data_IF_851975307142
#
_entry.id   IF_851975307142
#
_cell.length_a   1.000
_cell.length_b   1.000
_cell.length_c   1.000
_cell.angle_alpha   90.00
_cell.angle_beta   90.00
_cell.angle_gamma   90.00
#
_symmetry.space_group_name_H-M   'P 1'
#
loop_
_entity.id
_entity.type
_entity.pdbx_description
1 polymer ?
#
# COMPACT_ATOMS: atom_id res chain seq x y z
N UNK A 1 17.84 -16.48 34.66
CA UNK A 1 18.08 -15.39 34.44
C UNK A 1 18.60 -15.16 32.44
N UNK A 2 18.91 -16.18 31.78
CA UNK A 2 19.26 -16.17 30.52
C UNK A 2 18.26 -16.03 29.83
N UNK A 3 17.14 -16.87 30.06
CA UNK A 3 15.64 -16.97 29.61
C UNK A 3 14.73 -14.93 29.69
N UNK A 4 15.15 -14.28 30.57
CA UNK A 4 14.99 -12.64 31.18
C UNK A 4 15.37 -12.07 29.80
N UNK A 5 16.97 -12.10 29.85
CA UNK A 5 18.00 -11.97 28.71
C UNK A 5 17.22 -11.42 27.08
N UNK A 6 16.95 -13.02 26.82
CA UNK A 6 16.74 -13.05 25.52
C UNK A 6 15.16 -12.66 25.41
N UNK A 7 13.88 -12.37 26.51
CA UNK A 7 12.57 -11.22 25.99
C UNK A 7 12.90 -10.19 26.16
N UNK A 8 14.03 -9.43 26.71
CA UNK A 8 14.32 -8.12 26.92
C UNK A 8 15.15 -7.93 25.62
N UNK A 9 15.94 -8.83 24.79
CA UNK A 9 16.75 -8.53 23.41
C UNK A 9 15.78 -8.97 22.12
N UNK A 10 14.32 -9.61 22.60
CA UNK A 10 13.75 -9.69 21.29
C UNK A 10 12.68 -8.38 21.68
N UNK A 11 12.21 -8.24 22.48
CA UNK A 11 11.58 -6.79 22.95
C UNK A 11 12.06 -5.74 22.35
N UNK A 12 13.56 -5.21 22.71
CA UNK A 12 14.33 -4.48 22.05
C UNK A 12 14.58 -4.44 20.38
N UNK A 13 14.56 -5.88 19.49
CA UNK A 13 14.74 -5.56 18.15
C UNK A 13 13.09 -5.24 17.84
N UNK A 14 11.81 -5.86 18.54
CA UNK A 14 10.97 -5.36 17.67
C UNK A 14 10.22 -4.22 18.40
N UNK A 15 10.85 -3.24 18.93
CA UNK A 15 10.64 -1.91 19.52
C UNK A 15 11.49 -1.12 18.62
N UNK A 16 12.61 -1.95 18.14
CA UNK A 16 13.56 -0.86 17.25
C UNK A 16 12.97 -1.14 15.28
N UNK A 17 12.51 -1.82 15.65
CA UNK A 17 11.55 -2.35 14.17
C UNK A 17 10.42 -1.59 14.25
N UNK A 18 9.86 -1.70 14.79
CA UNK A 18 8.47 -0.49 15.09
C UNK A 18 8.65 0.63 15.16
N UNK A 19 10.24 1.27 15.36
CA UNK A 19 10.22 2.58 15.36
C UNK A 19 10.50 2.99 14.26
N UNK A 20 11.73 1.99 13.65
CA UNK A 20 12.23 1.98 11.91
C UNK A 20 10.97 2.49 11.08
N UNK A 21 9.75 1.29 10.54
CA UNK A 21 8.98 1.14 10.34
C UNK A 21 7.75 2.60 10.29
N UNK A 22 7.53 3.52 11.45
CA UNK A 22 7.38 4.85 11.73
C UNK A 22 8.22 5.81 11.33
N UNK A 23 9.60 5.38 11.04
CA UNK A 23 10.32 6.44 10.43
C UNK A 23 10.40 6.35 9.24
N UNK A 24 10.35 5.41 8.40
CA UNK A 24 10.06 4.95 7.38
C UNK A 24 8.82 5.97 6.78
N UNK A 25 7.58 5.19 7.42
CA UNK A 25 6.39 6.25 6.92
C UNK A 25 6.23 7.68 6.91
N UNK A 26 7.04 7.99 8.06
CA UNK A 26 7.12 9.59 8.24
C UNK A 26 7.76 10.26 7.15
N UNK A 27 9.10 10.05 6.66
CA UNK A 27 9.96 10.26 5.46
C UNK A 27 9.48 9.83 4.14
N UNK A 28 8.51 8.90 4.08
CA UNK A 28 7.95 9.07 2.94
C UNK A 28 6.85 9.66 2.92
N UNK A 29 5.66 9.77 4.33
CA UNK A 29 5.05 10.94 3.88
C UNK A 29 5.65 12.31 4.11
N UNK A 30 6.53 12.84 4.26
CA UNK A 30 6.80 14.01 4.08
C UNK A 30 7.70 14.49 2.96
N UNK A 31 7.78 13.50 2.12
CA UNK A 31 8.48 13.39 0.49
C UNK A 31 6.79 13.35 -0.54
N UNK A 32 5.64 12.58 -0.21
CA UNK A 32 4.23 12.85 -0.95
C UNK A 32 3.63 13.81 -0.44
N UNK A 33 3.92 14.30 0.59
CA UNK A 33 2.65 15.57 0.95
C UNK A 33 2.78 16.59 0.72
N UNK A 34 3.86 17.33 -0.20
CA UNK A 34 4.01 18.56 -0.62
C UNK A 34 2.96 18.77 -1.93
N UNK A 35 1.45 18.00 -2.49
CA UNK A 35 0.26 18.36 -2.73
C UNK A 35 -0.65 17.93 -1.94
N UNK A 36 -1.55 18.99 -2.45
CA UNK A 36 -3.43 19.65 -1.96
C UNK A 36 -3.92 18.05 -2.35
N UNK A 37 -3.19 16.96 -2.82
CA UNK A 37 -4.18 16.25 -3.50
C UNK A 37 -5.07 15.13 -1.85
N UNK A 38 -6.24 14.98 -2.18
CA UNK A 38 -7.04 14.07 -1.27
C UNK A 38 -7.03 13.12 -1.01
N UNK A 39 -5.93 12.34 -1.92
CA UNK A 39 -5.31 10.75 -1.96
C UNK A 39 -4.39 10.77 -1.04
N UNK A 40 -4.22 9.36 -0.14
CA UNK A 40 -3.44 9.11 1.13
C UNK A 40 -3.44 7.51 0.77
N UNK A 41 -2.22 7.22 0.90
CA UNK A 41 -1.64 5.55 1.50
C UNK A 41 -1.33 5.53 2.72
N UNK A 42 -1.67 4.70 3.75
CA UNK A 42 -1.02 4.76 4.90
C UNK A 42 -0.84 2.80 5.02
N UNK A 43 0.42 2.95 5.80
CA UNK A 43 0.79 1.58 6.32
C UNK A 43 0.95 1.87 7.49
N UNK A 44 -0.29 0.61 8.31
CA UNK A 44 -0.49 0.58 9.53
C UNK A 44 -0.19 -0.39 10.32
N UNK A 45 0.19 -1.03 11.55
CA UNK A 45 0.90 -1.87 11.98
C UNK A 45 0.09 -3.65 11.26
N UNK A 46 -1.41 -3.54 11.48
CA UNK A 46 -2.42 -4.78 10.91
C UNK A 46 -3.32 -4.27 9.72
N UNK A 47 -3.13 -3.42 9.11
CA UNK A 47 -3.91 -2.84 7.77
C UNK A 47 -3.18 -2.14 6.95
N UNK A 48 -3.16 -1.90 5.36
CA UNK A 48 -3.15 -1.00 4.09
C UNK A 48 -4.69 -0.21 4.14
N UNK A 49 -4.09 0.95 4.28
CA UNK A 49 -5.45 2.00 4.30
C UNK A 49 -5.28 3.06 2.92
N UNK A 50 -6.34 3.56 1.99
CA UNK A 50 -6.40 3.81 1.19
C UNK A 50 -7.34 5.08 1.64
N UNK A 51 -7.07 5.97 1.50
CA UNK A 51 -7.74 7.46 1.34
C UNK A 51 -7.94 8.52 0.07
N UNK A 52 -9.27 8.37 -0.72
CA UNK A 52 -9.46 9.57 -1.41
C UNK A 52 -11.10 10.13 -1.76
N UNK A 53 -10.74 11.67 -1.78
CA UNK A 53 -12.03 11.91 -1.45
C UNK A 53 -13.24 12.05 0.48
N UNK A 54 -14.04 10.79 0.48
CA UNK A 54 -14.88 10.34 1.45
C UNK A 54 -14.37 9.46 1.49
N UNK A 55 -13.77 8.56 1.07
CA UNK A 55 -13.66 7.22 0.91
C UNK A 55 -12.51 6.65 2.02
N UNK A 56 -12.82 5.81 2.72
CA UNK A 56 -11.58 5.56 3.90
C UNK A 56 -11.45 3.63 3.73
N UNK A 57 -10.64 3.09 2.74
CA UNK A 57 -10.75 1.79 2.60
C UNK A 57 -9.60 1.42 3.23
N UNK A 58 -10.13 0.04 4.26
CA UNK A 58 -9.05 -0.27 4.95
C UNK A 58 -9.10 -1.68 4.46
N UNK A 59 -7.47 -2.48 4.66
CA UNK A 59 -7.41 -4.16 3.88
C UNK A 59 -6.27 -4.17 5.24
N UNK A 60 -7.09 -4.93 5.90
CA UNK A 60 -6.19 -5.90 6.78
C UNK A 60 -4.66 -6.71 5.87
N UNK A 61 -3.77 -6.70 6.59
CA UNK A 61 -2.52 -7.58 6.03
C UNK A 61 -3.22 -9.07 6.04
N UNK A 62 -3.99 -9.88 6.63
CA UNK A 62 -4.39 -11.15 6.72
C UNK A 62 -5.44 -11.27 5.58
N UNK A 63 -5.81 -10.47 5.28
CA UNK A 63 -6.66 -10.67 3.97
C UNK A 63 -6.43 -10.71 2.80
N UNK A 64 -5.26 -9.75 2.57
CA UNK A 64 -4.04 -10.07 1.00
C UNK A 64 -3.70 -11.64 0.59
N UNK A 65 -4.19 -12.35 -0.10
CA UNK A 65 -4.05 -13.52 -0.45
C UNK A 65 -2.89 -13.13 -1.93
N UNK A 66 -2.71 -12.13 -1.90
CA UNK A 66 -1.51 -12.18 -3.20
C UNK A 66 -1.26 -10.38 -3.27
N UNK A 67 -0.07 -10.24 -4.19
CA UNK A 67 0.64 -9.10 -4.12
C UNK A 67 1.40 -9.23 -5.53
N UNK A 68 1.29 -8.27 -6.41
CA UNK A 68 2.04 -8.19 -7.52
C UNK A 68 2.68 -6.23 -8.00
N UNK A 69 3.96 -6.75 -8.39
CA UNK A 69 3.94 -5.42 -9.14
C UNK A 69 3.76 -5.56 -11.15
N UNK A 70 2.99 -4.34 -11.70
CA UNK A 70 2.62 -5.09 -12.65
C UNK A 70 2.93 -3.21 -13.64
N UNK A 71 2.53 -3.46 -14.64
CA UNK A 71 2.60 -2.48 -15.39
C UNK A 71 0.86 -2.19 -16.04
N UNK A 72 0.72 -0.78 -15.59
CA UNK A 72 -0.51 -0.22 -16.12
C UNK A 72 -0.62 -0.50 -17.87
N UNK A 73 -1.28 -1.32 -18.55
CA UNK A 73 -1.61 -1.20 -19.81
C UNK A 73 -2.96 -0.96 -20.25
N UNK A 74 -3.63 -1.31 -19.29
CA UNK A 74 -5.54 -0.74 -19.31
C UNK A 74 -6.02 -0.78 -18.34
N UNK A 75 -6.73 0.63 -17.89
CA UNK A 75 -7.11 1.21 -16.74
C UNK A 75 -8.81 0.26 -17.01
N UNK A 76 -9.22 0.69 -18.28
CA UNK A 76 -10.54 0.22 -18.54
C UNK A 76 -11.47 1.08 -18.16
N UNK A 77 -12.87 1.35 -17.57
CA UNK A 77 -13.90 2.02 -17.29
C UNK A 77 -14.01 2.65 -16.03
N UNK A 78 -14.05 3.59 -15.70
CA UNK A 78 -14.62 4.30 -14.58
C UNK A 78 -15.84 3.81 -14.39
N UNK A 79 -16.41 3.17 -13.14
CA UNK A 79 -17.22 2.76 -12.70
C UNK A 79 -18.05 4.10 -11.70
N UNK A 80 -17.21 4.85 -10.39
CA UNK A 80 -17.66 5.47 -9.84
C UNK A 80 -15.89 6.07 -8.98
N UNK A 81 -16.13 7.55 -8.79
CA UNK A 81 -14.96 7.97 -8.20
C UNK A 81 -14.66 9.28 -9.47
N UNK A 82 -12.86 9.40 -10.07
CA UNK A 82 -12.64 10.69 -10.49
C UNK A 82 -11.81 10.46 -10.99
N UNK A 83 -11.32 11.20 -12.07
CA UNK A 83 -10.04 11.10 -12.92
C UNK A 83 -9.38 12.65 -12.85
N UNK A 84 -8.19 13.34 -12.31
CA UNK A 84 -7.74 14.69 -12.09
C UNK A 84 -6.33 14.67 -13.27
N UNK A 85 -5.75 15.64 -13.73
CA UNK A 85 -4.82 15.78 -14.09
C UNK A 85 -3.37 14.72 -13.75
N UNK A 86 -3.30 14.60 -12.80
CA UNK A 86 -2.29 14.04 -11.88
C UNK A 86 -2.60 12.36 -11.57
N UNK A 87 -4.03 12.45 -10.96
CA UNK A 87 -4.40 11.30 -10.29
C UNK A 87 -5.84 10.62 -11.41
N UNK A 88 -5.73 9.39 -10.98
CA UNK A 88 -7.02 8.63 -11.29
C UNK A 88 -7.51 7.95 -10.14
N UNK A 89 -8.31 7.82 -9.48
CA UNK A 89 -9.09 7.21 -8.40
C UNK A 89 -10.40 6.42 -8.11
N UNK A 90 -10.95 5.80 -7.88
CA UNK A 90 -12.20 4.87 -7.65
C UNK A 90 -12.37 3.56 -7.68
N UNK A 91 -12.97 3.40 -7.95
CA UNK A 91 -14.09 1.59 -8.56
C UNK A 91 -14.34 1.99 -10.07
N UNK A 92 -13.42 0.81 -10.76
CA UNK A 92 -13.50 1.03 -11.86
C UNK A 92 -13.35 -0.78 -12.50
N UNK A 93 -13.63 -0.97 -13.96
CA UNK A 93 -13.55 -2.24 -14.30
C UNK A 93 -12.94 -2.74 -15.97
N UNK A 94 -12.36 -3.17 -15.74
CA UNK A 94 -11.69 -3.93 -17.34
C UNK A 94 -12.02 -5.41 -17.23
N UNK A 95 -11.39 -5.99 -18.44
CA UNK A 95 -11.98 -7.38 -18.80
C UNK A 95 -10.60 -8.44 -17.99
N UNK A 96 -9.35 -7.49 -17.60
CA UNK A 96 -8.67 -8.63 -16.99
C UNK A 96 -8.82 -8.67 -15.43
N UNK A 97 -9.14 -7.76 -14.28
CA UNK A 97 -9.42 -7.61 -13.20
C UNK A 97 -10.71 -8.17 -12.89
N UNK A 98 -11.52 -7.44 -14.07
CA UNK A 98 -13.29 -7.52 -13.55
C UNK A 98 -13.11 -6.28 -12.89
N UNK A 99 -13.91 -6.18 -12.06
CA UNK A 99 -13.82 -4.65 -10.83
C UNK A 99 -13.02 -4.60 -9.77
N UNK A 100 -12.61 -3.42 -9.34
CA UNK A 100 -11.58 -3.58 -8.55
C UNK A 100 -11.12 -1.99 -8.20
N UNK A 101 -10.72 -1.65 -7.13
CA UNK A 101 -10.43 -0.16 -6.66
C UNK A 101 -9.14 0.34 -7.20
N UNK A 102 -8.99 1.65 -7.89
CA UNK A 102 -8.06 2.01 -8.69
C UNK A 102 -7.51 3.50 -7.75
N UNK A 103 -6.19 3.08 -7.42
CA UNK A 103 -5.55 4.57 -6.73
C UNK A 103 -4.44 5.03 -7.18
N UNK A 104 -4.15 5.52 -8.35
CA UNK A 104 -3.01 5.53 -9.05
C UNK A 104 -2.09 7.29 -9.11
N UNK A 105 -1.26 7.32 -9.55
CA UNK A 105 -0.36 9.13 -10.55
C UNK A 105 -0.60 8.41 -11.90
N UNK A 106 -0.95 9.15 -12.31
CA UNK A 106 -1.11 9.13 -14.06
C UNK A 106 0.53 8.68 -14.57
N UNK A 107 1.38 9.34 -13.76
CA UNK A 107 3.07 9.72 -14.05
C UNK A 107 3.59 8.64 -14.08
N UNK A 108 3.27 7.67 -13.54
CA UNK A 108 3.87 5.91 -13.30
C UNK A 108 3.26 4.97 -13.88
N UNK A 109 3.54 3.99 -14.54
CA UNK A 109 3.36 3.05 -15.73
C UNK A 109 3.15 1.80 -14.97
N UNK A 110 4.01 1.86 -13.69
CA UNK A 110 3.92 0.59 -12.43
C UNK A 110 3.39 0.88 -11.64
N UNK A 111 2.20 -0.24 -11.13
CA UNK A 111 1.43 -0.46 -10.13
C UNK A 111 1.83 -1.55 -9.14
N UNK A 112 1.32 -1.25 -7.94
CA UNK A 112 0.96 -2.40 -7.11
C UNK A 112 -0.23 -3.14 -6.94
N UNK A 113 -0.35 -4.26 -7.75
CA UNK A 113 -1.42 -4.63 -7.30
C UNK A 113 -1.61 -5.51 -6.27
N UNK A 114 -3.10 -5.45 -4.67
CA UNK A 114 -3.16 -6.24 -4.15
C UNK A 114 -4.46 -7.04 -4.75
N UNK A 115 -4.24 -8.28 -4.35
CA UNK A 115 -5.23 -9.09 -4.35
C UNK A 115 -6.30 -9.97 -2.95
N UNK A 116 -7.30 -9.51 -2.18
CA UNK A 116 -8.10 -10.08 -1.83
C UNK A 116 -9.08 -11.06 -2.41
N UNK A 117 -9.83 -11.92 -1.08
CA UNK A 117 -10.67 -13.17 -1.71
C UNK A 117 -12.00 -11.97 -2.37
N UNK A 118 -12.44 -10.39 -1.83
CA UNK A 118 -13.13 -10.07 -2.39
C UNK A 118 -13.00 -8.99 -3.20
N UNK A 119 -12.09 -8.03 -3.80
CA UNK A 119 -11.55 -7.11 -4.80
C UNK A 119 -9.90 -7.30 -4.48
N UNK A 120 -9.66 -6.65 -5.68
CA UNK A 120 -8.56 -6.15 -6.26
C UNK A 120 -8.46 -4.69 -5.77
N UNK A 121 -7.28 -4.25 -5.33
CA UNK A 121 -7.09 -2.73 -5.14
C UNK A 121 -5.32 -2.53 -6.10
N UNK A 122 -5.57 -1.75 -6.57
CA UNK A 122 -4.72 -0.92 -7.59
C UNK A 122 -3.89 -0.16 -7.15
N UNK A 123 -2.80 0.09 -6.93
CA UNK A 123 -1.89 1.73 -6.44
C UNK A 123 -0.72 1.85 -6.63
N UNK A 124 -0.15 3.04 -6.61
CA UNK A 124 1.24 3.52 -7.17
C UNK A 124 1.88 4.56 -6.65
N UNK A 125 2.98 4.75 -6.75
CA UNK A 125 3.70 6.26 -6.42
C UNK A 125 4.03 6.91 -7.69
N UNK A 126 4.15 8.07 -7.52
CA UNK A 126 4.23 9.05 -8.45
C UNK A 126 5.05 9.06 -9.79
N UNK A 127 6.28 7.77 -9.59
CA UNK A 127 7.22 7.53 -10.47
C UNK A 127 7.14 6.05 -10.16
N UNK A 128 7.75 5.30 -11.60
CA UNK A 128 7.80 3.63 -11.44
C UNK A 128 8.71 3.41 -10.77
N UNK A 129 9.68 4.13 -10.06
CA UNK A 129 10.40 3.59 -9.02
C UNK A 129 10.03 3.60 -8.06
N UNK A 130 9.34 4.68 -7.79
CA UNK A 130 8.45 5.15 -6.25
C UNK A 130 7.34 4.31 -5.81
N UNK A 131 6.80 3.61 -7.44
CA UNK A 131 6.28 2.15 -7.40
C UNK A 131 6.88 0.86 -6.78
N UNK A 132 7.84 0.54 -7.28
CA UNK A 132 8.92 -0.42 -7.09
C UNK A 132 8.94 -0.33 -5.70
N UNK A 133 9.44 0.81 -5.36
CA UNK A 133 9.81 1.01 -3.55
C UNK A 133 9.12 0.66 -2.99
N UNK A 134 7.59 1.05 -3.06
CA UNK A 134 6.59 1.09 -2.46
C UNK A 134 5.96 -0.52 -2.18
N UNK A 135 6.49 -1.13 -3.23
CA UNK A 135 5.82 -2.64 -3.66
C UNK A 135 7.09 -3.71 -2.59
N UNK A 136 8.20 -3.28 -3.08
CA UNK A 136 9.27 -3.99 -2.25
C UNK A 136 9.31 -3.79 -0.66
N UNK A 137 9.01 -2.76 -0.04
CA UNK A 137 8.80 -2.44 1.33
C UNK A 137 7.60 -3.13 1.60
N UNK A 138 6.49 -3.29 0.92
CA UNK A 138 4.86 -4.40 1.39
C UNK A 138 5.25 -5.19 1.17
N UNK A 139 5.75 -6.10 0.62
CA UNK A 139 6.45 -7.23 0.66
C UNK A 139 7.18 -7.92 2.10
N UNK A 140 8.57 -6.97 2.54
CA UNK A 140 8.68 -6.79 3.53
C UNK A 140 8.11 -6.98 4.74
N UNK A 141 6.84 -6.08 4.79
CA UNK A 141 6.57 -5.82 6.00
C UNK A 141 5.81 -6.95 5.99
N UNK A 142 4.67 -8.10 5.04
CA UNK A 142 3.90 -8.97 5.02
C UNK A 142 4.61 -10.28 5.45
N UNK A 143 6.47 -10.04 4.82
CA UNK A 143 7.32 -10.88 5.45
C UNK A 143 7.28 -11.25 6.72
N UNK A 144 7.10 -9.85 6.93
CA UNK A 144 7.87 -9.44 9.00
C UNK A 144 6.52 -10.03 9.61
N UNK A 145 5.51 -9.58 9.12
CA UNK A 145 4.03 -9.97 9.87
C UNK A 145 3.82 -11.64 9.68
N UNK A 146 4.17 -12.82 8.67
CA UNK A 146 4.04 -13.57 8.72
C UNK A 146 4.93 -14.60 9.17
N UNK A 147 6.27 -13.88 10.02
CA UNK A 147 6.74 -14.66 10.68
C UNK A 147 6.27 -14.28 12.24
N UNK A 148 5.67 -13.11 12.55
CA UNK A 148 5.34 -13.51 14.21
C UNK A 148 4.15 -14.20 14.13
N UNK A 149 3.26 -14.90 13.14
CA UNK A 149 2.15 -15.45 13.76
C UNK A 149 2.79 -17.66 13.64
#
# INVERSE_FOLDING_TARGET
MEQEKEKIRNSRKRNAVIVAVIFIGLTLYQIYSQDSSNVRLSFDKVKFTIRYQQENIQIPYSAIEKVTLEEVTDIGTLIKGDTTKDYQFGVWENSRWGRYVLCIYRTSRKCMVIETADMRYVVNGDTDQASEAMYDQFLELLGQIGQQS
#
